data_IF_043132855504
#
_entry.id   IF_043132855504
#
_cell.length_a   1.000
_cell.length_b   1.000
_cell.length_c   1.000
_cell.angle_alpha   90.00
_cell.angle_beta   90.00
_cell.angle_gamma   90.00
#
_symmetry.space_group_name_H-M   'P 1'
#
loop_
_entity.id
_entity.type
_entity.pdbx_description
1 polymer ?
#
# COMPACT_ATOMS: atom_id res chain seq x y z
N UNK A 1 -3.73 22.28 23.27
CA UNK A 1 -3.52 21.89 21.90
C UNK A 1 -4.22 20.59 21.47
N UNK A 2 -5.41 20.71 20.88
CA UNK A 2 -6.46 19.49 20.43
C UNK A 2 -5.33 18.91 19.16
N UNK A 3 -5.03 17.69 19.13
CA UNK A 3 -4.17 17.18 18.21
C UNK A 3 -5.77 17.14 17.23
N UNK A 4 -5.46 17.67 15.91
CA UNK A 4 -5.99 16.99 14.93
C UNK A 4 -6.11 16.08 14.18
N UNK A 5 -6.65 15.58 14.56
CA UNK A 5 -7.29 13.93 14.14
C UNK A 5 -8.34 14.00 12.70
N UNK A 6 -7.58 14.55 11.97
CA UNK A 6 -8.28 13.99 10.60
C UNK A 6 -9.71 13.25 10.49
N UNK A 7 -10.16 13.50 10.34
CA UNK A 7 -11.99 12.49 10.05
C UNK A 7 -11.91 11.19 9.56
N UNK A 8 -11.23 10.40 9.69
CA UNK A 8 -11.49 8.33 9.02
C UNK A 8 -13.03 8.39 8.63
N UNK A 9 -13.20 9.16 6.98
CA UNK A 9 -14.42 8.35 6.67
C UNK A 9 -15.13 7.32 5.95
N UNK A 10 -15.46 6.11 6.95
CA UNK A 10 -15.39 4.86 5.85
C UNK A 10 -16.78 4.54 5.22
N UNK A 11 -16.63 4.13 4.17
CA UNK A 11 -18.42 3.54 3.83
C UNK A 11 -18.94 2.77 4.73
N UNK A 12 -20.16 2.83 5.08
CA UNK A 12 -21.14 2.11 5.47
C UNK A 12 -21.34 0.68 5.27
N UNK A 13 -21.74 -0.01 4.36
CA UNK A 13 -21.03 -0.90 3.56
C UNK A 13 -20.39 -1.13 2.23
N UNK A 14 -19.30 -2.25 2.71
CA UNK A 14 -18.32 -2.61 1.40
C UNK A 14 -18.26 -3.96 0.87
N UNK A 15 -19.21 -4.38 -0.07
CA UNK A 15 -19.12 -5.59 -0.32
C UNK A 15 -17.40 -6.10 -1.06
N UNK A 16 -16.43 -5.95 0.16
CA UNK A 16 -15.18 -6.66 -0.13
C UNK A 16 -14.54 -7.40 0.51
N UNK A 17 -14.22 -8.71 0.24
CA UNK A 17 -13.13 -9.62 1.35
C UNK A 17 -11.59 -9.39 1.62
N UNK A 18 -11.03 -7.99 1.02
CA UNK A 18 -10.12 -7.50 1.32
C UNK A 18 -9.88 -5.97 1.05
N UNK A 19 -9.61 -4.86 2.12
CA UNK A 19 -9.06 -3.85 1.59
C UNK A 19 -7.72 -3.27 1.61
N UNK A 20 -7.27 -2.48 0.61
CA UNK A 20 -5.86 -2.89 0.78
C UNK A 20 -5.53 -1.03 0.55
N UNK A 21 -4.72 -0.72 1.62
CA UNK A 21 -4.74 1.26 1.79
C UNK A 21 -3.27 0.95 0.81
N UNK A 22 -3.44 1.96 -0.03
CA UNK A 22 -2.30 2.64 -1.08
C UNK A 22 -1.72 4.02 -0.68
N UNK A 23 -0.41 3.37 0.06
CA UNK A 23 0.53 4.52 0.74
C UNK A 23 0.13 5.58 1.23
N UNK A 24 1.22 6.47 1.65
CA UNK A 24 0.90 7.64 1.78
C UNK A 24 -0.16 7.95 3.03
N UNK A 25 -0.58 7.21 3.57
CA UNK A 25 -1.27 7.29 4.65
C UNK A 25 -1.01 8.07 6.18
N UNK A 26 0.05 7.79 6.46
CA UNK A 26 0.95 8.50 7.73
C UNK A 26 1.98 8.15 7.77
N UNK A 27 3.19 9.10 8.10
CA UNK A 27 4.35 8.74 8.12
C UNK A 27 4.68 8.08 9.32
N UNK A 28 4.11 7.82 10.30
CA UNK A 28 4.39 6.96 11.96
C UNK A 28 3.56 5.57 11.50
N UNK A 29 4.61 4.94 11.98
CA UNK A 29 3.74 3.48 11.99
C UNK A 29 2.77 3.02 12.71
N UNK A 30 3.15 3.17 14.06
CA UNK A 30 1.98 3.28 15.21
C UNK A 30 0.61 3.67 14.65
N UNK A 31 0.74 5.20 13.89
CA UNK A 31 -0.72 5.65 13.34
C UNK A 31 -1.08 4.58 12.53
N UNK A 32 -0.83 4.52 11.54
CA UNK A 32 -1.03 3.69 10.75
C UNK A 32 -1.68 1.82 11.08
N UNK A 33 -0.84 1.73 12.00
CA UNK A 33 -1.55 0.49 12.88
C UNK A 33 -2.84 0.55 12.98
N UNK A 34 -2.84 1.61 14.02
CA UNK A 34 -4.06 2.11 14.54
C UNK A 34 -5.41 2.46 13.74
N UNK A 35 -4.96 2.77 12.50
CA UNK A 35 -5.94 2.61 11.47
C UNK A 35 -6.45 1.80 10.50
N UNK A 36 -5.61 0.71 10.54
CA UNK A 36 -5.53 -0.22 10.20
C UNK A 36 -6.59 -1.25 10.75
N UNK A 37 -6.72 -1.18 12.27
CA UNK A 37 -7.04 -2.01 13.25
C UNK A 37 -8.69 -1.30 13.22
N UNK A 38 -8.76 -0.17 13.21
CA UNK A 38 -9.60 0.52 13.22
C UNK A 38 -10.63 0.20 12.14
N UNK A 39 -10.16 0.04 11.03
CA UNK A 39 -10.97 -0.04 9.48
C UNK A 39 -11.53 -1.68 9.71
N UNK A 40 -10.65 -2.86 10.22
CA UNK A 40 -11.08 -3.88 10.65
C UNK A 40 -12.22 -4.16 11.34
N UNK A 41 -12.32 -4.01 12.71
CA UNK A 41 -13.41 -2.93 13.87
C UNK A 41 -14.82 -2.82 13.15
N UNK A 42 -14.14 -1.78 12.43
CA UNK A 42 -15.45 -1.16 11.49
C UNK A 42 -16.17 -1.64 10.82
N UNK A 43 -15.67 -1.97 9.54
CA UNK A 43 -15.88 -2.87 8.67
C UNK A 43 -16.07 -4.71 8.76
N UNK A 44 -15.66 -5.13 9.54
CA UNK A 44 -15.55 -6.62 9.39
C UNK A 44 -14.37 -6.91 8.72
N UNK A 45 -13.58 -6.16 7.53
CA UNK A 45 -13.50 -6.42 6.55
C UNK A 45 -11.26 -6.70 7.12
N UNK A 46 -10.85 -7.47 6.43
CA UNK A 46 -9.54 -7.65 6.68
C UNK A 46 -8.62 -6.41 6.07
N UNK A 47 -7.67 -5.49 6.67
CA UNK A 47 -7.03 -4.60 6.13
C UNK A 47 -5.68 -4.70 5.90
N UNK A 48 -5.25 -3.95 4.97
CA UNK A 48 -3.62 -3.93 4.93
C UNK A 48 -3.14 -3.14 4.12
N UNK A 49 -1.81 -2.79 4.29
CA UNK A 49 -1.08 -0.92 3.72
C UNK A 49 -0.27 -1.88 3.28
N UNK A 50 -0.24 -1.32 1.87
CA UNK A 50 2.14 -0.96 1.12
C UNK A 50 1.66 0.49 1.42
N UNK A 51 3.36 0.41 1.02
CA UNK A 51 4.02 2.34 1.74
C UNK A 51 4.17 2.45 0.23
N UNK A 52 3.67 4.51 0.41
CA UNK A 52 4.15 5.23 -0.88
C UNK A 52 5.38 5.78 -0.56
N UNK A 53 5.95 6.60 -1.22
CA UNK A 53 7.06 6.92 -1.72
C UNK A 53 6.84 7.88 0.27
N UNK A 54 5.60 8.97 0.47
CA UNK A 54 6.16 9.78 1.95
C UNK A 54 6.13 8.80 3.05
N UNK A 55 5.86 7.43 3.05
CA UNK A 55 6.12 6.21 3.88
C UNK A 55 7.93 6.33 4.52
N UNK A 56 9.02 6.61 3.16
CA UNK A 56 10.17 6.47 3.36
C UNK A 56 10.92 7.81 3.62
N UNK A 57 10.15 8.72 3.48
CA UNK A 57 10.37 10.29 3.38
C UNK A 57 11.60 10.75 1.78
N UNK A 58 10.69 9.94 1.07
CA UNK A 58 11.76 9.59 -0.38
C UNK A 58 12.99 9.58 0.24
N UNK A 59 13.43 9.26 0.86
CA UNK A 59 14.69 8.46 0.81
C UNK A 59 15.68 7.58 0.18
N UNK A 60 14.97 6.22 0.36
CA UNK A 60 15.03 5.08 -0.34
C UNK A 60 13.58 4.25 -0.80
N UNK A 61 13.78 3.47 -1.57
CA UNK A 61 12.84 2.35 -2.03
C UNK A 61 12.59 1.09 -0.73
N UNK A 62 11.58 0.71 -0.74
CA UNK A 62 11.44 -0.23 0.52
C UNK A 62 12.72 -1.16 -0.06
N UNK A 63 12.86 -2.17 0.93
CA UNK A 63 13.53 -3.34 0.85
C UNK A 63 12.47 -4.41 1.48
N UNK A 64 10.80 -3.76 1.66
CA UNK A 64 9.41 -4.71 1.60
C UNK A 64 9.60 -5.43 0.36
N UNK A 65 9.22 -7.09 0.58
CA UNK A 65 8.99 -8.04 -0.49
C UNK A 65 7.75 -8.12 -0.86
N UNK A 66 6.65 -7.25 -0.44
CA UNK A 66 5.28 -7.45 -0.64
C UNK A 66 4.77 -8.02 0.57
N UNK A 67 3.48 -8.23 0.66
CA UNK A 67 2.42 -9.13 1.40
C UNK A 67 1.66 -10.08 0.80
N UNK A 68 1.64 -11.30 1.24
CA UNK A 68 0.54 -12.32 0.31
C UNK A 68 -0.52 -12.67 1.31
N UNK A 69 -1.30 -12.16 0.83
CA UNK A 69 -3.08 -12.52 1.73
C UNK A 69 -3.31 -14.05 0.73
N UNK A 70 -4.31 -14.46 1.93
CA UNK A 70 -4.54 -15.74 1.47
C UNK A 70 -6.53 -15.24 1.97
N UNK A 71 -6.84 -15.80 0.79
CA UNK A 71 -8.76 -15.12 0.54
C UNK A 71 -9.43 -16.98 0.95
N UNK A 72 -9.34 -17.48 1.32
CA UNK A 72 -10.25 -18.92 0.70
C UNK A 72 -9.26 -19.77 0.25
N UNK A 73 -9.29 -19.87 -1.32
CA UNK A 73 -8.32 -20.47 -2.31
C UNK A 73 -7.78 -19.73 -3.44
N UNK A 74 -7.71 -18.59 -3.19
CA UNK A 74 -7.21 -17.41 -3.57
C UNK A 74 -6.03 -16.60 -2.89
N UNK A 75 -4.96 -16.37 -3.64
CA UNK A 75 -3.89 -15.77 -3.48
C UNK A 75 -3.48 -14.32 -3.98
N UNK A 76 -3.47 -13.17 -2.80
CA UNK A 76 -3.10 -11.89 -3.66
C UNK A 76 -1.97 -11.35 -3.23
N UNK A 77 -1.56 -11.23 -3.90
CA UNK A 77 -0.03 -10.78 -3.54
C UNK A 77 -0.07 -9.05 -3.80
N UNK A 78 0.39 -8.07 -2.64
CA UNK A 78 -0.04 -6.75 -2.57
C UNK A 78 1.78 -6.46 -2.01
N UNK A 79 2.08 -5.53 -3.14
CA UNK A 79 3.87 -5.10 -2.91
C UNK A 79 3.59 -2.89 -3.31
N UNK A 80 4.40 -2.65 -2.74
CA UNK A 80 4.58 -1.58 -3.38
C UNK A 80 5.77 -1.07 -4.67
N UNK A 81 5.36 -0.38 -5.79
CA UNK A 81 6.16 0.18 -6.44
C UNK A 81 6.14 1.40 -6.51
N UNK A 82 7.28 1.97 -7.44
CA UNK A 82 7.62 3.47 -7.09
C UNK A 82 8.62 3.84 -8.81
N UNK A 83 7.37 4.34 -9.24
CA UNK A 83 7.67 4.88 -10.57
C UNK A 83 9.34 6.04 -10.53
N UNK A 84 10.25 5.49 -10.95
CA UNK A 84 10.58 6.69 -11.34
C UNK A 84 10.80 7.01 -12.62
N UNK A 85 10.06 8.79 -12.38
CA UNK A 85 10.13 9.09 -13.59
C UNK A 85 11.53 9.88 -13.87
N UNK A 86 11.92 8.50 -15.41
CA UNK A 86 13.21 9.39 -15.39
C UNK A 86 13.54 10.37 -15.94
N UNK A 87 14.71 10.86 -15.82
CA UNK A 87 15.05 12.37 -16.34
C UNK A 87 15.20 12.22 -17.93
N UNK A 88 14.52 11.45 -18.54
CA UNK A 88 14.25 11.30 -20.04
C UNK A 88 12.27 11.20 -20.50
N UNK A 89 11.86 11.13 -19.57
CA UNK A 89 10.29 11.34 -20.78
C UNK A 89 9.97 12.87 -21.33
N UNK A 90 11.28 13.55 -21.29
CA UNK A 90 11.41 14.46 -22.44
C UNK A 90 12.83 13.98 -23.64
N UNK A 91 12.93 12.86 -23.62
CA UNK A 91 13.83 12.34 -25.20
C UNK A 91 13.61 10.99 -25.00
N UNK A 92 12.66 10.37 -25.67
CA UNK A 92 12.54 8.86 -25.66
C UNK A 92 13.31 7.24 -25.57
N UNK A 93 13.12 6.98 -24.51
CA UNK A 93 14.29 5.21 -24.29
C UNK A 93 13.07 4.87 -23.41
N UNK A 94 12.13 4.00 -23.67
CA UNK A 94 11.56 2.97 -23.01
C UNK A 94 12.40 1.94 -22.34
N UNK A 95 12.27 1.72 -20.79
CA UNK A 95 12.59 1.10 -19.80
C UNK A 95 11.38 -0.20 -19.47
N UNK A 96 11.83 -1.30 -20.29
CA UNK A 96 11.34 -2.89 -19.63
C UNK A 96 11.20 -2.85 -18.55
N UNK A 97 10.09 -3.07 -17.87
CA UNK A 97 10.43 -3.89 -16.67
C UNK A 97 10.36 -5.54 -17.06
N UNK A 98 11.24 -5.69 -16.14
CA UNK A 98 12.00 -7.30 -16.32
C UNK A 98 10.99 -8.17 -15.33
N UNK A 99 9.71 -8.68 -15.71
CA UNK A 99 9.11 -9.98 -15.07
C UNK A 99 10.18 -11.06 -15.14
N UNK A 100 10.95 -11.29 -13.66
CA UNK A 100 11.67 -12.44 -13.53
C UNK A 100 10.75 -13.84 -13.84
N UNK A 101 10.52 -14.74 -14.94
CA UNK A 101 10.66 -16.05 -15.14
C UNK A 101 11.58 -16.72 -14.44
N UNK A 102 10.95 -17.34 -13.19
CA UNK A 102 11.59 -18.62 -12.96
C UNK A 102 10.48 -19.81 -13.21
N UNK A 103 10.76 -20.45 -14.12
CA UNK A 103 9.87 -21.71 -14.32
C UNK A 103 11.40 -22.51 -13.99
N UNK A 104 11.23 -23.64 -12.87
CA UNK A 104 11.81 -24.60 -12.92
C UNK A 104 11.33 -25.36 -11.48
#
# INVERSE_FOLDING_TARGET
MFKVYGSLSLPREVDADVLVMAGDTHPDPEIRRQVIVKIEDELGIRATHVHGNHGYYGGSFPNDLGKLITIGRIQVVVATLWTSYGLGLLSGSSTTCNCGSRVS
#
